data_IF_115031120485
#
_entry.id   IF_115031120485
#
_cell.length_a   1.000
_cell.length_b   1.000
_cell.length_c   1.000
_cell.angle_alpha   90.00
_cell.angle_beta   90.00
_cell.angle_gamma   90.00
#
_symmetry.space_group_name_H-M   'P 1'
#
loop_
_entity.id
_entity.type
_entity.pdbx_description
1 polymer ?
#
# COMPACT_ATOMS: atom_id res chain seq x y z
N UNK A 1 -26.54 -8.03 20.37
CA UNK A 1 -27.38 -8.16 21.19
C UNK A 1 -26.99 -8.44 23.17
N UNK A 2 -27.04 -8.20 24.03
CA UNK A 2 -26.50 -8.57 24.99
C UNK A 2 -25.89 -7.94 25.68
N UNK A 3 -25.03 -6.24 25.26
CA UNK A 3 -23.80 -6.21 25.53
C UNK A 3 -24.32 -4.69 25.98
N UNK A 4 -23.61 -3.88 26.57
CA UNK A 4 -24.15 -2.23 27.01
C UNK A 4 -23.21 -1.53 25.42
N UNK A 5 -22.73 -2.25 24.44
CA UNK A 5 -22.33 -1.71 23.00
C UNK A 5 -23.53 -1.22 22.44
N UNK A 6 -23.67 0.14 22.41
CA UNK A 6 -25.29 0.56 21.40
C UNK A 6 -24.04 0.33 19.86
N UNK A 7 -22.53 0.73 19.56
CA UNK A 7 -21.95 0.69 18.51
C UNK A 7 -21.78 -0.98 18.07
N UNK A 8 -22.49 -1.07 17.00
CA UNK A 8 -22.20 -2.58 15.90
C UNK A 8 -22.26 -2.70 14.37
N UNK A 9 -21.65 -3.24 13.83
CA UNK A 9 -21.45 -3.59 12.85
C UNK A 9 -21.49 -5.08 12.66
N UNK A 10 -22.76 -5.68 12.16
CA UNK A 10 -22.95 -7.10 11.99
C UNK A 10 -23.21 -7.72 10.55
N UNK A 11 -21.67 -8.72 10.00
CA UNK A 11 -22.18 -8.75 8.82
C UNK A 11 -23.21 -10.44 8.59
N UNK A 12 -23.77 -10.84 7.85
CA UNK A 12 -24.44 -12.21 7.75
C UNK A 12 -24.00 -12.65 5.75
N UNK A 13 -22.77 -13.18 6.21
CA UNK A 13 -22.25 -13.23 4.53
C UNK A 13 -23.06 -14.19 3.81
N UNK A 14 -23.62 -15.14 4.60
CA UNK A 14 -24.45 -16.49 3.56
C UNK A 14 -25.85 -15.76 3.46
N UNK A 15 -26.46 -15.33 3.87
CA UNK A 15 -27.71 -14.02 3.76
C UNK A 15 -27.48 -12.81 3.05
N UNK A 16 -26.19 -12.00 2.76
CA UNK A 16 -26.17 -11.07 1.87
C UNK A 16 -26.72 -9.28 2.04
N UNK A 17 -26.63 -9.79 3.85
CA UNK A 17 -26.98 -8.02 4.62
C UNK A 17 -25.73 -8.14 5.22
N UNK A 18 -26.10 -6.71 5.73
CA UNK A 18 -25.19 -6.17 6.90
C UNK A 18 -26.37 -5.16 8.10
N UNK A 19 -26.26 -5.35 9.37
CA UNK A 19 -26.90 -4.15 9.68
C UNK A 19 -25.73 -3.22 10.99
N UNK A 20 -25.99 -2.03 10.89
CA UNK A 20 -25.62 -0.59 11.16
C UNK A 20 -26.14 -0.21 12.41
N UNK A 21 -25.84 -0.30 13.54
CA UNK A 21 -26.38 0.73 14.66
C UNK A 21 -25.20 1.73 15.36
N UNK A 22 -25.75 3.11 15.73
CA UNK A 22 -25.44 3.72 16.49
C UNK A 22 -24.33 4.50 15.81
N UNK A 23 -23.80 4.15 14.08
CA UNK A 23 -23.01 4.81 13.72
C UNK A 23 -23.03 6.26 12.36
N UNK A 24 -22.69 6.86 12.45
CA UNK A 24 -22.76 7.94 11.20
C UNK A 24 -21.49 8.01 9.99
N UNK A 25 -20.97 7.06 10.41
CA UNK A 25 -19.25 7.11 10.15
C UNK A 25 -19.90 5.93 8.57
N UNK A 26 -19.57 7.16 7.46
CA UNK A 26 -20.01 6.79 6.29
C UNK A 26 -19.20 5.50 5.78
N UNK A 27 -17.79 5.22 6.26
CA UNK A 27 -16.99 4.19 5.90
C UNK A 27 -17.63 2.86 6.56
N UNK A 28 -18.56 2.48 7.95
CA UNK A 28 -19.19 1.79 7.66
C UNK A 28 -19.76 0.87 7.13
N UNK A 29 -20.81 2.02 6.23
CA UNK A 29 -21.51 1.32 5.20
C UNK A 29 -20.50 0.83 3.95
N UNK A 30 -19.24 1.95 3.44
CA UNK A 30 -18.46 1.80 2.44
C UNK A 30 -18.28 0.06 2.26
N UNK A 31 -17.45 -0.14 3.98
CA UNK A 31 -16.81 -1.01 4.27
C UNK A 31 -17.41 -2.57 3.91
N UNK A 32 -19.05 -2.40 4.70
CA UNK A 32 -19.62 -3.39 4.93
C UNK A 32 -19.99 -4.01 3.37
N UNK A 33 -20.42 -3.03 2.32
CA UNK A 33 -21.08 -3.28 1.59
C UNK A 33 -19.41 -4.28 0.44
N UNK A 34 -18.55 -3.40 0.89
CA UNK A 34 -17.29 -4.06 0.03
C UNK A 34 -16.89 -5.54 0.36
N UNK A 35 -17.30 -5.93 1.78
CA UNK A 35 -16.96 -6.75 2.66
C UNK A 35 -17.82 -8.33 1.59
N UNK A 36 -19.19 -7.87 1.11
CA UNK A 36 -19.85 -8.94 0.59
C UNK A 36 -19.64 -8.46 -1.06
N UNK A 37 -18.90 -7.67 -1.23
CA UNK A 37 -18.69 -7.70 -2.82
C UNK A 37 -17.29 -8.61 -3.12
N UNK A 38 -16.34 -8.84 -1.72
CA UNK A 38 -15.04 -9.12 -1.81
C UNK A 38 -15.31 -10.93 -2.45
N UNK A 39 -16.39 -10.93 -0.84
CA UNK A 39 -16.76 -12.73 -1.33
C UNK A 39 -17.71 -12.87 -2.31
N UNK A 40 -18.43 -12.25 -3.03
CA UNK A 40 -19.06 -11.98 -4.60
C UNK A 40 -17.85 -12.24 -5.21
N UNK A 41 -17.00 -11.46 -5.51
CA UNK A 41 -15.66 -12.04 -6.62
C UNK A 41 -14.92 -13.52 -6.42
N UNK A 42 -15.03 -13.99 -5.09
CA UNK A 42 -14.47 -14.72 -5.24
C UNK A 42 -15.30 -16.09 -5.35
N UNK A 43 -16.55 -15.91 -5.05
CA UNK A 43 -17.25 -16.82 -5.46
C UNK A 43 -17.45 -17.18 -6.96
N UNK A 44 -17.05 -15.73 -7.97
CA UNK A 44 -17.27 -15.33 -9.43
C UNK A 44 -16.00 -15.98 -9.91
N UNK A 45 -15.06 -16.47 -9.08
CA UNK A 45 -13.47 -17.43 -9.58
C UNK A 45 -12.37 -16.34 -9.35
N UNK A 46 -12.65 -14.74 -9.58
CA UNK A 46 -11.48 -13.93 -8.86
C UNK A 46 -10.98 -14.14 -7.59
N UNK A 47 -10.05 -12.80 -6.69
CA UNK A 47 -10.11 -12.33 -5.71
C UNK A 47 -10.25 -11.10 -5.85
N UNK A 48 -10.87 -10.85 -4.09
CA UNK A 48 -11.17 -9.45 -4.12
C UNK A 48 -10.14 -8.62 -3.07
N UNK A 49 -9.31 -8.07 -3.41
CA UNK A 49 -8.10 -7.59 -2.76
C UNK A 49 -8.53 -5.90 -2.14
N UNK A 50 -8.28 -5.61 -1.37
CA UNK A 50 -7.77 -4.21 -0.41
C UNK A 50 -6.91 -3.15 -1.39
N UNK A 51 -6.81 -3.13 -2.48
CA UNK A 51 -5.87 -2.65 -3.35
C UNK A 51 -6.58 -1.57 -4.53
N UNK A 52 -5.99 -0.39 -4.48
CA UNK A 52 -6.16 0.67 -5.95
C UNK A 52 -6.06 0.05 -7.02
N UNK A 53 -6.57 0.41 -8.58
CA UNK A 53 -5.94 0.46 -9.59
C UNK A 53 -5.82 1.96 -10.59
N UNK A 54 -4.84 1.79 -10.75
CA UNK A 54 -4.37 3.07 -11.81
C UNK A 54 -3.67 2.07 -13.20
N UNK A 55 -4.21 3.17 -13.98
CA UNK A 55 -3.39 2.65 -15.65
C UNK A 55 -2.62 4.00 -16.34
N UNK A 56 -1.81 3.50 -16.94
CA UNK A 56 -0.79 4.65 -17.79
C UNK A 56 -0.04 3.84 -18.68
N UNK A 57 0.03 5.02 -19.93
CA UNK A 57 0.73 4.30 -21.13
C UNK A 57 2.22 4.75 -20.60
N UNK A 58 3.71 3.83 -20.89
CA UNK A 58 4.61 4.34 -20.92
C UNK A 58 5.75 4.42 -22.04
N UNK A 59 6.43 4.71 -22.49
CA UNK A 59 7.48 4.51 -23.18
C UNK A 59 8.97 3.99 -22.66
N UNK A 60 9.07 2.76 -23.18
CA UNK A 60 9.77 1.69 -22.68
C UNK A 60 11.33 2.54 -22.89
N UNK A 61 12.32 1.92 -22.56
CA UNK A 61 13.82 2.59 -22.81
C UNK A 61 14.43 1.78 -23.99
N UNK A 62 13.73 0.84 -24.49
CA UNK A 62 14.16 0.44 -26.00
C UNK A 62 12.71 1.16 -26.90
N UNK A 63 12.00 1.99 -26.78
CA UNK A 63 11.14 2.30 -27.29
C UNK A 63 9.88 1.60 -27.87
N UNK A 64 9.44 0.74 -27.27
CA UNK A 64 8.32 0.31 -27.29
C UNK A 64 7.26 0.87 -26.60
N UNK A 65 5.95 1.06 -26.77
CA UNK A 65 5.03 1.19 -25.63
C UNK A 65 4.05 0.30 -25.07
N UNK A 66 4.26 0.32 -23.74
CA UNK A 66 3.33 -0.42 -22.66
C UNK A 66 2.18 0.41 -22.38
N UNK A 67 0.93 -0.52 -22.11
CA UNK A 67 -0.12 -0.02 -21.25
C UNK A 67 0.59 -0.72 -19.44
N UNK A 68 0.48 -0.09 -18.95
CA UNK A 68 0.22 -0.18 -17.40
C UNK A 68 -1.07 -0.41 -16.72
N UNK A 69 -1.03 -1.82 -15.73
CA UNK A 69 -2.51 -2.07 -15.15
C UNK A 69 -1.76 -2.63 -13.95
N UNK A 70 -2.01 -1.51 -13.04
CA UNK A 70 -0.82 -1.39 -11.95
C UNK A 70 -1.89 -1.67 -10.51
N UNK A 71 -1.98 -2.49 -10.09
CA UNK A 71 -2.73 -2.37 -8.89
C UNK A 71 -1.75 -1.93 -7.20
N UNK A 72 -2.43 -1.66 -6.42
CA UNK A 72 -1.35 -1.19 -5.65
C UNK A 72 -2.05 -1.26 -4.00
N UNK A 73 -1.35 -2.01 -3.33
CA UNK A 73 -1.81 -2.45 -2.10
C UNK A 73 -1.33 -1.63 -0.98
N UNK A 74 -2.10 -1.20 -0.02
CA UNK A 74 -1.55 -0.66 1.83
C UNK A 74 -2.62 -0.26 2.32
N UNK A 75 -2.05 -0.68 3.51
CA UNK A 75 -2.95 -0.26 4.59
C UNK A 75 -3.16 0.97 4.91
N UNK A 76 -3.70 1.48 5.75
CA UNK A 76 -4.82 2.64 5.76
C UNK A 76 -3.25 3.61 6.19
N UNK A 77 -3.22 4.91 5.55
CA UNK A 77 -1.63 5.55 6.03
C UNK A 77 -0.61 5.32 5.82
N UNK A 78 -0.51 4.39 4.62
CA UNK A 78 1.26 3.99 4.19
C UNK A 78 1.17 4.86 3.08
N UNK A 79 0.45 5.71 2.21
CA UNK A 79 0.47 5.87 0.80
C UNK A 79 -0.69 5.71 0.22
N UNK A 80 -1.30 4.77 0.15
CA UNK A 80 -1.90 4.52 -1.04
C UNK A 80 -2.39 4.60 -1.64
N UNK A 81 -3.26 5.40 -1.61
CA UNK A 81 -4.01 6.69 -1.85
C UNK A 81 -3.35 7.66 -3.02
N UNK A 82 -2.09 8.24 -1.78
CA UNK A 82 -1.38 9.49 -2.41
C UNK A 82 -0.81 8.69 -3.51
N UNK A 83 -0.21 7.10 -4.15
CA UNK A 83 0.56 6.54 -5.66
C UNK A 83 -0.61 6.32 -6.15
N UNK A 84 -1.94 5.98 -5.83
CA UNK A 84 -2.56 5.65 -6.78
C UNK A 84 -3.29 6.44 -7.16
N UNK A 85 -3.57 8.00 -6.93
CA UNK A 85 -4.13 8.99 -7.82
C UNK A 85 -2.93 10.07 -7.83
N UNK A 86 -1.91 9.42 -7.68
CA UNK A 86 -0.61 10.21 -8.53
C UNK A 86 -0.40 10.61 -10.22
N UNK A 87 -0.29 11.17 -10.36
CA UNK A 87 -0.30 11.61 -11.60
C UNK A 87 0.71 12.66 -12.17
N UNK A 88 1.38 12.32 -13.58
CA UNK A 88 2.67 13.22 -14.31
C UNK A 88 1.82 14.31 -14.95
N UNK A 89 1.99 15.51 -14.18
CA UNK A 89 1.99 16.35 -15.41
C UNK A 89 2.24 17.77 -15.53
N UNK A 90 1.86 18.93 -15.71
CA UNK A 90 2.31 19.93 -15.86
C UNK A 90 2.78 20.57 -14.19
N UNK A 91 2.07 19.89 -13.24
CA UNK A 91 1.87 20.61 -12.16
C UNK A 91 2.90 20.23 -11.32
N UNK A 92 3.51 18.94 -11.78
CA UNK A 92 4.92 18.36 -10.82
C UNK A 92 6.08 18.24 -11.77
N UNK A 93 5.62 18.57 -13.41
CA UNK A 93 7.33 18.18 -14.39
C UNK A 93 8.01 19.40 -13.96
N UNK A 94 7.93 20.10 -13.03
CA UNK A 94 9.24 20.79 -12.85
C UNK A 94 10.07 20.23 -11.78
N UNK A 95 9.14 19.99 -11.26
CA UNK A 95 10.32 19.21 -10.05
C UNK A 95 11.16 17.97 -10.01
N UNK A 96 10.37 16.97 -11.15
CA UNK A 96 11.17 15.98 -11.63
C UNK A 96 12.39 16.30 -12.35
N UNK A 97 12.17 17.52 -13.00
CA UNK A 97 13.47 18.08 -14.10
C UNK A 97 14.57 18.53 -12.89
N UNK A 98 14.26 19.65 -11.74
CA UNK A 98 15.06 20.16 -11.21
C UNK A 98 15.73 18.73 -10.25
N UNK A 99 14.69 18.18 -9.68
CA UNK A 99 15.61 17.57 -8.58
C UNK A 99 16.07 16.09 -9.35
N UNK A 100 15.39 15.55 -10.41
CA UNK A 100 16.02 14.18 -11.04
C UNK A 100 16.59 14.78 -12.42
N UNK A 101 16.52 15.46 -12.89
CA UNK A 101 16.77 15.81 -14.29
C UNK A 101 16.49 14.79 -15.31
N UNK A 102 15.01 14.50 -14.94
CA UNK A 102 14.09 13.62 -15.76
C UNK A 102 12.57 14.23 -16.43
N UNK A 103 12.19 14.64 -17.46
CA UNK A 103 11.12 14.85 -17.13
C UNK A 103 10.25 13.55 -17.65
N UNK A 104 9.50 13.73 -16.69
CA UNK A 104 8.27 12.08 -16.60
C UNK A 104 7.38 12.36 -17.66
N UNK A 105 7.25 13.44 -18.52
CA UNK A 105 6.05 13.88 -19.21
C UNK A 105 6.55 13.40 -20.28
N UNK A 106 7.60 13.21 -20.98
CA UNK A 106 8.25 12.40 -22.19
C UNK A 106 7.87 11.39 -21.98
N UNK A 107 7.66 10.28 -21.16
CA UNK A 107 7.46 8.65 -21.08
C UNK A 107 6.60 8.77 -20.84
N UNK A 108 5.12 9.17 -19.91
CA UNK A 108 4.04 8.60 -19.45
C UNK A 108 3.11 9.33 -20.14
N UNK A 109 2.20 8.63 -20.64
CA UNK A 109 0.68 9.18 -20.87
C UNK A 109 -0.36 7.97 -20.95
N UNK A 110 -1.70 8.58 -21.29
CA UNK A 110 -3.56 7.85 -21.27
C UNK A 110 -3.11 7.34 -19.73
N UNK A 111 -2.94 8.52 -18.56
CA UNK A 111 -2.89 8.60 -17.45
C UNK A 111 -4.68 7.92 -16.70
N UNK A 112 -5.01 7.16 -16.05
CA UNK A 112 -6.10 6.70 -15.78
C UNK A 112 -6.41 6.33 -14.43
N UNK A 113 -6.98 6.68 -13.20
CA UNK A 113 -7.66 6.22 -11.84
C UNK A 113 -9.08 5.59 -12.42
N UNK A 114 -8.75 4.58 -11.85
CA UNK A 114 -9.74 3.78 -11.91
C UNK A 114 -10.63 3.08 -10.66
N UNK A 115 -9.65 2.97 -9.77
CA UNK A 115 -10.58 2.62 -8.37
C UNK A 115 -9.09 3.02 -7.42
N UNK A 116 -9.75 2.84 -6.39
CA UNK A 116 -8.75 3.83 -4.98
C UNK A 116 -8.93 2.71 -3.93
N UNK A 117 -9.20 1.66 -3.63
CA UNK A 117 -9.90 1.14 -2.61
C UNK A 117 -9.87 -0.37 -2.41
N UNK A 118 -10.75 -0.45 -3.50
CA UNK A 118 -10.99 -2.20 -3.74
C UNK A 118 -10.93 -2.55 -5.13
N UNK A 119 -10.52 -3.91 -5.48
CA UNK A 119 -10.55 -4.22 -6.51
C UNK A 119 -10.78 -5.98 -6.96
N UNK A 120 -11.22 -6.50 -8.09
CA UNK A 120 -11.07 -7.71 -7.86
C UNK A 120 -10.17 -8.33 -9.22
N UNK A 121 -9.41 -9.42 -9.20
CA UNK A 121 -8.29 -9.71 -10.03
C UNK A 121 -8.47 -10.98 -10.35
N UNK A 122 -9.03 -11.10 -11.75
CA UNK A 122 -9.08 -12.46 -12.59
C UNK A 122 -8.22 -12.49 -13.43
N UNK A 123 -8.08 -13.56 -14.08
CA UNK A 123 -6.80 -14.16 -15.15
C UNK A 123 -6.82 -12.95 -16.35
N UNK A 124 -7.80 -12.20 -16.94
CA UNK A 124 -8.02 -11.80 -17.91
C UNK A 124 -8.11 -9.92 -17.63
N UNK A 125 -8.87 -9.78 -16.66
CA UNK A 125 -8.76 -7.88 -15.90
C UNK A 125 -9.04 -7.74 -14.40
N UNK A 126 -8.85 -6.51 -14.41
CA UNK A 126 -8.95 -6.60 -13.06
C UNK A 126 -10.45 -5.21 -13.09
N UNK A 127 -10.82 -5.79 -11.93
CA UNK A 127 -12.46 -4.86 -12.26
C UNK A 127 -12.54 -3.93 -10.83
N UNK A 128 -12.92 -2.74 -11.18
CA UNK A 128 -13.44 -1.42 -9.94
C UNK A 128 -14.27 -2.05 -9.12
N UNK A 129 -14.59 -1.60 -7.71
CA UNK A 129 -15.60 -1.93 -6.82
C UNK A 129 -16.48 -0.47 -7.34
N UNK A 130 -15.94 0.76 -7.26
CA UNK A 130 -16.46 1.99 -6.95
C UNK A 130 -16.52 2.71 -8.24
N UNK A 131 -17.29 4.03 -8.36
CA UNK A 131 -16.78 5.04 -9.45
C UNK A 131 -16.56 6.38 -8.42
N UNK A 132 -16.56 6.13 -7.10
CA UNK A 132 -15.84 7.56 -6.26
C UNK A 132 -15.17 7.04 -5.16
N UNK A 133 -14.19 7.98 -4.62
CA UNK A 133 -13.38 7.37 -3.38
C UNK A 133 -13.96 8.10 -2.26
N UNK A 134 -13.24 7.57 -1.13
CA UNK A 134 -13.29 7.59 0.54
C UNK A 134 -12.21 7.87 1.08
N UNK A 135 -11.09 9.03 0.05
CA UNK A 135 -10.13 9.34 0.71
C UNK A 135 -10.16 9.82 2.08
N UNK A 136 -8.86 9.82 2.66
CA UNK A 136 -8.57 10.49 3.62
C UNK A 136 -7.46 11.97 3.10
N UNK A 137 -8.50 13.13 3.75
CA UNK A 137 -7.80 14.32 3.03
C UNK A 137 -7.01 15.15 4.07
N UNK A 138 -6.57 15.05 4.77
CA UNK A 138 -5.50 16.20 5.82
C UNK A 138 -4.74 15.88 5.14
N UNK A 139 -3.46 17.07 4.88
CA UNK A 139 -2.43 17.78 4.51
C UNK A 139 -2.67 17.18 3.12
N UNK A 140 -3.51 17.65 2.62
CA UNK A 140 -3.65 17.54 0.75
C UNK A 140 -3.76 18.94 0.46
N UNK A 141 -3.03 18.89 -0.51
CA UNK A 141 -2.72 20.64 -1.11
C UNK A 141 -2.79 20.31 -2.45
N UNK A 142 -2.15 21.44 -3.57
CA UNK A 142 -2.26 21.64 -5.10
C UNK A 142 -1.29 20.83 -5.66
N UNK A 143 -0.56 20.17 -4.98
CA UNK A 143 0.94 19.39 -5.48
C UNK A 143 0.59 18.07 -5.63
N UNK A 144 -0.87 17.60 -4.82
CA UNK A 144 -1.90 16.31 -5.28
C UNK A 144 -2.80 16.74 -5.96
N UNK A 145 -2.81 17.01 -6.94
CA UNK A 145 -3.66 18.13 -7.95
C UNK A 145 -4.90 16.95 -8.18
N UNK A 146 -4.63 15.90 -8.59
CA UNK A 146 -6.24 15.02 -8.46
C UNK A 146 -7.12 14.57 -7.54
N UNK A 147 -5.97 14.51 -6.76
CA UNK A 147 -7.21 14.47 -4.90
C UNK A 147 -7.43 15.83 -4.70
N UNK A 148 -7.09 17.05 -4.69
CA UNK A 148 -7.10 18.34 -4.55
C UNK A 148 -8.44 19.12 -5.41
N UNK A 149 -8.49 18.67 -6.27
CA UNK A 149 -9.56 18.99 -7.18
C UNK A 149 -10.25 18.43 -6.54
N UNK A 150 -10.81 16.81 -6.81
CA UNK A 150 -11.93 16.54 -6.65
C UNK A 150 -12.08 16.61 -5.50
N UNK A 151 -11.71 17.31 -4.45
CA UNK A 151 -11.85 17.11 -3.19
C UNK A 151 -12.64 18.86 -2.83
N UNK A 152 -11.94 19.47 -3.90
CA UNK A 152 -12.39 21.08 -4.49
C UNK A 152 -13.80 20.81 -5.11
N UNK A 153 -14.34 19.98 -5.54
CA UNK A 153 -15.72 19.84 -6.21
C UNK A 153 -16.74 20.15 -5.79
N UNK A 154 -17.67 21.14 -6.26
CA UNK A 154 -19.11 21.15 -5.12
C UNK A 154 -20.19 19.90 -5.49
N UNK A 155 -19.51 19.05 -6.23
CA UNK A 155 -20.17 17.41 -5.81
C UNK A 155 -19.15 16.54 -4.50
N UNK A 156 -18.22 17.11 -4.00
CA UNK A 156 -17.70 16.12 -2.88
C UNK A 156 -18.20 16.45 -1.46
N UNK A 157 -18.36 15.16 -0.87
CA UNK A 157 -19.37 15.26 0.37
C UNK A 157 -18.36 15.07 1.16
N UNK A 158 -18.03 16.15 2.50
CA UNK A 158 -17.44 16.46 3.16
C UNK A 158 -17.33 15.40 4.50
N UNK A 159 -16.55 14.31 5.19
CA UNK A 159 -16.70 14.07 6.78
C UNK A 159 -15.89 14.63 7.64
N UNK A 160 -16.48 15.46 8.54
CA UNK A 160 -15.31 15.85 9.67
C UNK A 160 -14.09 16.80 8.99
N UNK A 161 -14.39 17.36 7.74
CA UNK A 161 -13.22 17.77 7.02
C UNK A 161 -13.71 19.56 7.44
N UNK A 162 -12.73 20.08 7.81
CA UNK A 162 -12.45 21.94 8.67
C UNK A 162 -12.95 22.68 7.35
N UNK A 163 -13.00 23.36 7.50
CA UNK A 163 -13.47 25.12 7.18
C UNK A 163 -12.44 26.29 7.22
N UNK A 164 -11.81 26.88 5.88
CA UNK A 164 -11.62 28.08 6.24
C UNK A 164 -12.37 29.47 6.66
N UNK A 165 -11.60 30.60 6.94
CA UNK A 165 -12.14 31.98 7.29
C UNK A 165 -13.53 32.36 6.08
N UNK A 166 -13.36 31.67 5.00
CA UNK A 166 -14.37 32.10 4.15
C UNK A 166 -15.69 31.31 3.63
N UNK A 167 -15.55 29.75 4.42
CA UNK A 167 -16.74 29.21 4.76
C UNK A 167 -16.28 27.83 3.90
N UNK A 168 -15.56 27.51 2.56
CA UNK A 168 -14.27 26.86 2.25
C UNK A 168 -13.65 25.18 3.01
N UNK A 169 -13.86 24.34 2.53
CA UNK A 169 -13.26 23.22 2.89
C UNK A 169 -11.72 23.54 3.00
N UNK A 170 -11.55 23.11 4.19
CA UNK A 170 -10.01 23.27 4.49
C UNK A 170 -9.12 22.20 4.55
N UNK A 171 -7.92 21.55 4.37
CA UNK A 171 -7.45 20.13 4.77
C UNK A 171 -6.21 20.59 5.32
N UNK A 172 -5.96 21.22 5.95
CA UNK A 172 -5.19 22.02 6.97
C UNK A 172 -4.96 20.95 8.15
N UNK A 173 -6.21 19.98 8.65
CA UNK A 173 -6.48 19.76 10.11
C UNK A 173 -5.82 19.93 11.88
N UNK A 174 -6.34 21.05 11.27
CA UNK A 174 -5.78 22.40 12.49
C UNK A 174 -7.34 22.43 13.64
N UNK A 175 -8.18 22.63 13.28
CA UNK A 175 -9.30 23.19 13.60
C UNK A 175 -9.87 21.99 14.67
N UNK A 176 -10.69 20.97 14.06
CA UNK A 176 -11.16 19.93 14.64
C UNK A 176 -10.68 18.83 15.29
N UNK A 177 -10.92 18.52 16.54
CA UNK A 177 -10.16 17.90 17.89
C UNK A 177 -10.86 16.62 18.01
N UNK A 178 -10.09 15.58 18.45
CA UNK A 178 -11.00 14.23 19.14
C UNK A 178 -9.56 14.18 20.38
N UNK A 179 -10.57 14.11 21.33
CA UNK A 179 -9.78 13.66 22.59
C UNK A 179 -8.62 14.82 22.82
N UNK A 180 -8.47 15.95 22.39
CA UNK A 180 -7.67 16.96 22.70
C UNK A 180 -6.99 17.21 21.37
N UNK A 181 -6.86 16.33 20.37
CA UNK A 181 -5.46 16.63 19.22
C UNK A 181 -6.14 16.61 18.35
N UNK A 182 -5.78 17.40 17.10
CA UNK A 182 -6.14 17.45 15.65
C UNK A 182 -6.60 15.77 15.51
N UNK A 183 -7.89 16.36 14.56
CA UNK A 183 -8.61 15.25 13.78
C UNK A 183 -7.95 14.88 12.82
N UNK A 184 -7.26 13.14 12.81
CA UNK A 184 -6.34 12.44 11.82
C UNK A 184 -7.28 11.87 10.96
N UNK A 185 -8.44 11.88 10.02
CA UNK A 185 -9.07 10.48 9.98
C UNK A 185 -10.62 11.92 9.11
N UNK A 186 -10.15 13.17 9.02
CA UNK A 186 -11.30 14.14 8.28
C UNK A 186 -11.29 13.13 5.99
N UNK A 187 -12.34 12.76 5.86
CA UNK A 187 -12.84 12.49 4.68
C UNK A 187 -13.43 13.08 3.73
N UNK A 188 -13.27 12.97 2.36
CA UNK A 188 -14.20 13.53 1.31
C UNK A 188 -14.65 12.14 0.57
N UNK A 189 -15.74 12.12 0.31
CA UNK A 189 -16.42 11.95 -0.89
C UNK A 189 -16.16 12.46 -1.99
N UNK A 190 -15.60 11.84 -3.02
CA UNK A 190 -15.41 12.69 -4.66
C UNK A 190 -15.75 11.37 -5.59
N UNK A 191 -16.75 11.74 -7.15
CA UNK A 191 -16.61 11.15 -7.94
C UNK A 191 -15.12 10.92 -8.13
N UNK A 192 -14.56 10.03 -9.10
CA UNK A 192 -13.57 10.04 -9.84
C UNK A 192 -13.52 10.94 -11.11
N UNK A 193 -14.70 10.94 -11.53
CA UNK A 193 -14.67 11.91 -12.67
C UNK A 193 -14.71 13.57 -12.02
N UNK A 194 -14.21 13.71 -11.15
CA UNK A 194 -13.89 15.46 -10.52
C UNK A 194 -12.12 15.44 -9.96
N UNK A 195 -11.46 13.69 -10.27
CA UNK A 195 -10.40 14.06 -10.40
C UNK A 195 -9.50 14.46 -11.97
N UNK A 196 -10.35 14.64 -12.61
CA UNK A 196 -9.75 14.97 -14.47
C UNK A 196 -9.05 13.73 -14.98
N UNK A 197 -8.74 12.61 -14.38
CA UNK A 197 -7.85 11.30 -15.02
C UNK A 197 -8.76 9.99 -14.74
N UNK A 198 -10.18 10.42 -14.65
CA UNK A 198 -11.14 8.75 -14.86
C UNK A 198 -11.42 9.28 -16.31
N UNK A 199 -11.54 8.37 -16.67
CA UNK A 199 -11.98 8.15 -18.21
C UNK A 199 -13.37 7.26 -18.54
N UNK A 200 -13.67 7.38 -17.16
CA UNK A 200 -15.67 6.81 -17.83
C UNK A 200 -16.02 5.16 -17.39
N UNK A 201 -14.61 4.52 -17.41
CA UNK A 201 -14.74 2.91 -16.66
C UNK A 201 -13.80 2.82 -15.80
N UNK A 202 -14.42 1.90 -14.56
CA UNK A 202 -13.67 1.52 -13.48
C UNK A 202 -12.82 0.30 -13.90
N UNK A 203 -12.91 -0.58 -14.47
CA UNK A 203 -12.18 -2.01 -15.16
C UNK A 203 -11.08 -0.89 -15.91
N UNK A 204 -10.20 -2.35 -15.60
CA UNK A 204 -9.14 -2.02 -16.54
C UNK A 204 -8.80 -2.49 -18.05
N UNK A 205 -8.16 -1.96 -19.26
CA UNK A 205 -8.45 -2.67 -20.10
C UNK A 205 -7.69 -3.98 -20.65
N UNK A 206 -7.05 -4.56 -19.40
CA UNK A 206 -6.62 -5.60 -19.66
C UNK A 206 -5.84 -6.40 -18.61
N UNK A 207 -5.23 -7.40 -18.21
CA UNK A 207 -4.94 -8.58 -17.06
C UNK A 207 -3.72 -7.10 -16.46
N UNK A 208 -3.78 -7.89 -14.75
CA UNK A 208 -2.86 -7.50 -13.86
C UNK A 208 -1.37 -7.41 -14.96
N UNK A 209 -0.48 -6.61 -14.92
CA UNK A 209 0.74 -6.47 -15.11
C UNK A 209 1.72 -5.95 -14.30
N UNK A 210 1.15 -5.07 -13.51
CA UNK A 210 1.81 -4.70 -12.36
C UNK A 210 1.74 -4.28 -11.05
N UNK A 211 2.16 -5.26 -10.21
CA UNK A 211 1.98 -4.71 -8.60
C UNK A 211 2.53 -4.34 -7.42
N UNK A 212 1.82 -3.34 -7.08
CA UNK A 212 2.76 -2.83 -6.00
C UNK A 212 2.72 -3.26 -4.42
N UNK A 213 3.26 -3.33 -3.73
CA UNK A 213 3.42 -3.66 -2.30
C UNK A 213 3.58 -2.60 -1.15
N UNK A 214 2.48 -1.80 -0.88
CA UNK A 214 3.46 -0.63 -0.10
C UNK A 214 3.19 -1.57 1.62
N UNK A 215 4.74 -1.78 1.88
CA UNK A 215 5.32 -2.30 2.69
C UNK A 215 6.04 -1.96 3.97
N UNK A 216 5.82 -0.78 4.73
CA UNK A 216 6.42 -0.05 5.43
C UNK A 216 7.37 -0.33 6.48
N UNK A 217 8.80 -0.12 6.48
CA UNK A 217 9.57 -1.06 7.92
C UNK A 217 10.52 0.05 7.80
N UNK A 218 11.44 -0.22 9.41
CA UNK A 218 12.30 0.57 9.78
C UNK A 218 13.63 0.13 9.79
N UNK A 219 13.89 -1.39 9.70
CA UNK A 219 14.96 -1.89 10.28
C UNK A 219 15.78 -2.40 8.76
N UNK A 220 15.30 -3.28 8.31
CA UNK A 220 16.46 -4.52 6.85
C UNK A 220 15.49 -4.27 5.77
N UNK A 221 14.22 -3.45 5.77
CA UNK A 221 13.84 -2.96 4.27
C UNK A 221 14.41 -2.01 3.44
N UNK A 222 14.37 -2.41 2.26
CA UNK A 222 15.04 -1.42 1.12
C UNK A 222 13.37 -0.66 0.86
N UNK A 223 14.26 0.82 0.48
CA UNK A 223 13.27 2.15 -0.52
C UNK A 223 12.29 1.46 -1.47
N UNK A 224 13.00 -0.01 -2.27
CA UNK A 224 12.45 -0.54 -3.49
C UNK A 224 13.17 -1.49 -3.67
N UNK A 225 12.14 -2.95 -3.96
CA UNK A 225 12.37 -4.39 -4.00
C UNK A 225 11.93 -4.60 -5.72
N UNK A 226 12.28 -5.52 -6.37
CA UNK A 226 11.40 -6.06 -7.19
C UNK A 226 11.39 -7.64 -7.00
N UNK A 227 10.16 -8.47 -7.07
CA UNK A 227 9.89 -9.49 -6.63
C UNK A 227 9.67 -10.05 -7.75
N UNK A 228 10.85 -11.66 -7.78
CA UNK A 228 10.58 -12.40 -9.22
C UNK A 228 10.24 -13.66 -8.96
N UNK A 229 10.17 -14.24 -7.90
CA UNK A 229 9.44 -15.09 -7.34
C UNK A 229 8.04 -15.31 -7.01
N UNK A 230 7.31 -15.80 -7.89
CA UNK A 230 5.73 -15.31 -7.33
C UNK A 230 4.99 -16.20 -6.38
N UNK A 231 5.74 -17.15 -5.33
CA UNK A 231 5.24 -17.72 -4.00
C UNK A 231 5.65 -16.50 -2.86
N UNK A 232 6.91 -15.86 -2.98
CA UNK A 232 7.41 -14.96 -2.27
C UNK A 232 6.47 -13.40 -2.78
N UNK A 233 6.02 -13.04 -3.85
CA UNK A 233 4.40 -11.94 -4.07
C UNK A 233 3.79 -12.58 -3.01
N UNK A 234 3.24 -13.90 -3.69
CA UNK A 234 2.40 -14.35 -2.54
C UNK A 234 2.79 -14.07 -0.88
N UNK A 235 3.48 -14.26 -1.02
CA UNK A 235 3.97 -14.31 1.10
C UNK A 235 3.94 -12.98 1.20
N UNK A 236 4.52 -12.17 0.47
CA UNK A 236 4.16 -10.48 1.22
C UNK A 236 2.79 -9.82 1.17
N UNK A 237 1.69 -10.70 -0.27
CA UNK A 237 0.27 -10.10 0.39
C UNK A 237 -0.49 -11.15 1.36
N UNK A 238 0.41 -12.62 1.89
CA UNK A 238 -0.26 -13.03 2.79
C UNK A 238 0.34 -12.11 4.25
N UNK A 239 1.31 -11.72 4.44
CA UNK A 239 1.82 -10.77 5.47
C UNK A 239 1.03 -10.14 5.57
N UNK A 240 0.98 -9.03 4.58
CA UNK A 240 -0.02 -7.74 4.86
C UNK A 240 0.88 -7.03 5.78
N UNK A 241 2.18 -6.92 5.57
CA UNK A 241 3.15 -5.79 6.91
C UNK A 241 2.89 -4.90 6.78
N UNK A 242 2.91 -4.00 7.80
CA UNK A 242 3.05 -2.65 7.74
C UNK A 242 4.25 -2.06 9.77
N UNK A 243 4.37 -1.15 9.20
CA UNK A 243 4.45 -0.45 10.82
C UNK A 243 3.44 0.27 11.18
N UNK A 244 3.33 0.27 12.07
CA UNK A 244 2.31 1.06 12.91
C UNK A 244 2.66 3.08 12.68
N UNK A 245 1.13 3.27 11.98
CA UNK A 245 1.47 4.88 11.79
C UNK A 245 0.50 5.15 12.93
N UNK A 246 0.82 6.39 12.93
CA UNK A 246 -0.02 7.31 13.98
C UNK A 246 -1.47 8.07 13.74
N UNK A 247 -1.58 7.39 12.48
CA UNK A 247 -3.20 7.93 11.69
C UNK A 247 -3.84 6.28 12.22
N UNK A 248 -3.49 5.53 12.61
CA UNK A 248 -4.30 4.27 13.20
C UNK A 248 -4.22 4.45 14.65
N UNK A 249 -3.02 4.64 15.65
CA UNK A 249 -3.20 4.48 17.15
C UNK A 249 -1.61 5.21 17.43
N UNK A 250 -1.67 6.03 18.60
CA UNK A 250 -0.62 6.12 18.93
C UNK A 250 0.23 4.63 19.75
N UNK A 251 -0.54 3.71 20.28
CA UNK A 251 -0.26 2.66 20.92
C UNK A 251 0.89 1.72 19.89
N UNK A 252 0.50 1.83 18.47
CA UNK A 252 1.63 0.72 17.56
C UNK A 252 2.47 1.79 16.76
N UNK A 253 2.67 2.80 17.31
CA UNK A 253 3.96 3.50 16.34
C UNK A 253 5.05 2.75 16.64
N UNK A 254 5.79 2.33 15.63
CA UNK A 254 7.28 1.86 15.87
C UNK A 254 7.39 0.33 15.90
N UNK A 255 5.98 -0.28 15.91
CA UNK A 255 5.52 -1.78 15.87
C UNK A 255 5.29 -2.21 14.53
N UNK A 256 5.89 -3.50 14.14
CA UNK A 256 5.28 -4.43 13.37
C UNK A 256 3.87 -4.42 13.64
N UNK A 257 2.95 -4.31 12.49
CA UNK A 257 1.31 -4.98 12.27
C UNK A 257 1.68 -5.71 11.41
N UNK A 258 0.89 -6.52 11.27
CA UNK A 258 0.68 -7.81 10.11
C UNK A 258 -1.17 -8.03 10.23
N UNK A 259 -1.41 -7.67 8.46
CA UNK A 259 -2.93 -7.75 8.76
C UNK A 259 -2.98 -8.48 7.50
N UNK A 260 -3.56 -9.97 6.84
CA UNK A 260 -3.51 -10.35 6.08
C UNK A 260 -4.08 -9.98 4.87
N UNK A 261 -3.57 -9.89 3.67
CA UNK A 261 -3.79 -9.59 2.25
C UNK A 261 -3.89 -7.76 2.45
N UNK A 262 -3.55 -7.03 3.30
CA UNK A 262 -3.63 -5.79 3.93
C UNK A 262 -5.44 -5.71 3.74
N UNK A 263 -6.09 -6.81 4.11
CA UNK A 263 -7.46 -6.94 4.24
C UNK A 263 -8.18 -7.50 5.24
N UNK A 264 -7.67 -7.90 6.09
CA UNK A 264 -7.75 -8.72 7.39
C UNK A 264 -9.62 -8.49 7.96
N UNK A 265 -10.00 -7.00 8.11
CA UNK A 265 -10.90 -6.83 8.56
C UNK A 265 -12.55 -6.89 7.72
N UNK A 266 -11.91 -6.94 6.61
CA UNK A 266 -13.06 -7.10 5.19
C UNK A 266 -13.12 -8.34 4.91
N UNK A 267 -12.17 -9.85 5.04
CA UNK A 267 -12.61 -10.87 4.43
C UNK A 267 -13.71 -11.75 5.58
N UNK A 268 -14.36 -12.34 4.89
CA UNK A 268 -15.72 -12.92 5.39
C UNK A 268 -16.01 -13.94 4.35
N UNK A 269 -16.77 -15.31 4.98
CA UNK A 269 -17.31 -16.30 3.91
C UNK A 269 -16.26 -17.14 3.33
N UNK A 270 -14.93 -16.55 3.49
CA UNK A 270 -13.91 -17.31 2.98
C UNK A 270 -12.60 -17.19 3.63
N UNK A 271 -11.77 -17.82 3.61
CA UNK A 271 -10.68 -17.66 4.23
C UNK A 271 -9.21 -16.63 3.41
N UNK A 272 -8.68 -16.29 3.99
CA UNK A 272 -7.44 -14.97 3.46
C UNK A 272 -6.96 -16.09 3.02
N UNK A 273 -6.53 -17.64 3.30
CA UNK A 273 -6.03 -18.69 2.68
C UNK A 273 -6.08 -18.98 1.34
N UNK A 274 -7.57 -19.18 1.09
CA UNK A 274 -7.49 -19.35 0.16
C UNK A 274 -8.05 -17.69 -1.27
N UNK A 275 -8.01 -16.67 -0.44
CA UNK A 275 -7.54 -15.91 -1.60
C UNK A 275 -6.03 -15.39 -1.62
N UNK A 276 -5.10 -15.79 -1.22
CA UNK A 276 -3.74 -15.74 -0.90
C UNK A 276 -3.35 -17.05 -2.05
N UNK A 277 -3.77 -18.34 -2.11
CA UNK A 277 -3.70 -19.29 -3.41
C UNK A 277 -4.35 -19.08 -4.65
N UNK A 278 -5.36 -18.51 -4.61
CA UNK A 278 -6.19 -17.78 -5.63
C UNK A 278 -5.26 -16.71 -6.33
N UNK A 279 -4.90 -15.88 -6.21
CA UNK A 279 -3.81 -14.66 -6.38
C UNK A 279 -2.38 -15.31 -6.84
N UNK A 280 -1.89 -15.77 -6.08
CA UNK A 280 -0.70 -16.88 -6.64
C UNK A 280 -1.08 -17.74 -8.07
N UNK A 281 -1.89 -18.16 -7.74
CA UNK A 281 -2.43 -19.14 -8.84
C UNK A 281 -2.78 -18.26 -10.57
N UNK A 282 -3.15 -16.69 -10.07
CA UNK A 282 -3.99 -15.98 -11.45
C UNK A 282 -1.99 -15.74 -11.41
N UNK A 283 -1.25 -15.41 -11.14
CA UNK A 283 0.12 -14.98 -11.18
C UNK A 283 0.78 -16.03 -12.26
N UNK A 284 0.98 -17.14 -11.58
CA UNK A 284 1.64 -18.37 -12.36
C UNK A 284 0.75 -18.50 -13.27
N UNK A 285 -0.64 -18.58 -13.58
CA UNK A 285 -1.06 -18.52 -15.09
C UNK A 285 -0.58 -17.50 -16.02
N UNK A 286 -0.59 -16.48 -15.41
CA UNK A 286 0.10 -15.17 -16.45
C UNK A 286 1.24 -15.35 -17.00
N UNK A 287 1.91 -15.94 -16.06
CA UNK A 287 3.74 -15.99 -15.93
C UNK A 287 3.68 -17.45 -16.85
N UNK A 288 2.91 -18.20 -16.83
CA UNK A 288 2.91 -19.63 -18.01
C UNK A 288 2.52 -19.02 -19.60
N UNK A 289 1.62 -18.54 -19.24
CA UNK A 289 0.97 -17.27 -20.71
C UNK A 289 2.20 -16.70 -21.09
N UNK A 290 3.08 -16.33 -20.93
CA UNK A 290 4.18 -15.14 -21.14
C UNK A 290 3.99 -13.69 -20.76
N UNK A 291 3.09 -13.65 -19.93
CA UNK A 291 2.79 -12.41 -19.41
C UNK A 291 2.60 -12.43 -18.03
N UNK A 292 4.53 -12.09 -17.31
CA UNK A 292 4.60 -12.05 -16.22
C UNK A 292 3.77 -11.20 -15.24
N UNK A 293 3.26 -10.80 -13.78
CA UNK A 293 3.65 -9.38 -13.53
C UNK A 293 4.48 -9.67 -12.66
N UNK A 294 4.76 -7.93 -13.18
CA UNK A 294 5.69 -7.21 -12.70
C UNK A 294 5.66 -7.00 -11.29
N UNK A 295 6.18 -7.57 -10.62
CA UNK A 295 5.75 -7.04 -8.44
C UNK A 295 7.26 -6.48 -8.01
N UNK A 296 6.95 -5.21 -7.31
CA UNK A 296 7.59 -3.92 -6.39
C UNK A 296 6.93 -4.16 -4.87
N UNK A 297 7.69 -4.48 -4.08
CA UNK A 297 7.55 -4.23 -2.62
C UNK A 297 8.39 -2.61 -2.12
N UNK A 298 7.49 -1.64 -1.67
CA UNK A 298 8.10 -0.54 -1.42
C UNK A 298 8.00 0.11 -0.28
N UNK A 299 8.43 0.87 0.12
CA UNK A 299 8.75 1.51 1.86
C UNK A 299 8.80 2.55 1.87
N UNK A 300 7.35 3.38 2.08
CA UNK A 300 7.24 4.98 1.88
C UNK A 300 7.07 5.54 2.83
N UNK A 301 6.29 5.32 4.49
CA UNK A 301 6.21 6.11 5.55
C UNK A 301 6.94 5.34 6.57
N UNK A 302 8.27 4.32 5.76
CA UNK A 302 8.84 3.90 7.03
C UNK A 302 9.84 4.54 6.96
N UNK A 303 11.23 4.16 7.59
CA UNK A 303 12.61 4.63 7.79
C UNK A 303 13.53 3.90 7.71
N UNK A 304 14.33 3.37 6.68
CA UNK A 304 15.68 2.80 6.13
C UNK A 304 16.53 3.25 6.81
N UNK A 305 17.24 1.84 7.95
CA UNK A 305 18.62 2.18 8.77
C UNK A 305 17.89 2.83 9.99
N UNK A 306 16.97 2.82 10.58
CA UNK A 306 16.17 3.19 11.55
C UNK A 306 17.22 2.79 12.73
N UNK A 307 17.34 3.10 14.18
CA UNK A 307 17.68 2.68 15.00
C UNK A 307 16.88 1.52 15.95
N UNK A 308 17.40 0.54 16.69
CA UNK A 308 16.45 -0.12 17.61
C UNK A 308 17.01 -0.96 18.87
N UNK A 309 16.44 -1.98 19.01
CA UNK A 309 16.80 -2.57 20.61
C UNK A 309 16.15 -3.51 20.55
N UNK A 310 17.02 -4.45 21.16
CA UNK A 310 16.32 -6.27 21.24
C UNK A 310 15.53 -5.80 22.39
N UNK A 311 14.05 -6.10 22.69
CA UNK A 311 13.50 -6.36 23.84
C UNK A 311 13.11 -8.07 23.46
N UNK A 312 12.46 -8.25 24.35
CA UNK A 312 11.63 -9.55 24.88
C UNK A 312 10.11 -8.83 24.40
N UNK A 313 9.97 -9.76 23.50
CA UNK A 313 7.91 -10.19 23.02
C UNK A 313 7.57 -11.56 23.23
N UNK A 314 6.30 -11.86 23.50
CA UNK A 314 5.28 -12.65 23.87
C UNK A 314 4.81 -13.25 22.34
N UNK A 315 5.17 -13.78 22.23
CA UNK A 315 4.29 -14.49 20.74
C UNK A 315 3.77 -16.43 20.94
N UNK A 316 2.39 -15.78 21.30
CA UNK A 316 1.51 -16.93 22.26
C UNK A 316 2.42 -17.07 23.36
N UNK A 317 2.76 -18.36 23.50
CA UNK A 317 3.09 -19.26 24.40
C UNK A 317 4.43 -19.23 24.81
N UNK A 318 5.01 -18.22 24.01
CA UNK A 318 6.84 -18.14 23.55
C UNK A 318 7.47 -16.81 23.72
N UNK A 319 8.70 -16.86 24.18
CA UNK A 319 9.05 -15.74 24.36
C UNK A 319 10.21 -15.72 23.76
N UNK A 320 10.53 -14.59 22.80
CA UNK A 320 11.65 -14.07 21.66
C UNK A 320 11.84 -12.99 21.97
N UNK A 321 13.39 -12.91 21.44
CA UNK A 321 14.17 -11.31 21.41
C UNK A 321 14.07 -11.14 19.96
N UNK A 322 13.52 -10.02 19.78
CA UNK A 322 12.64 -8.86 18.84
C UNK A 322 12.97 -7.32 18.64
N UNK A 323 13.79 -7.65 17.41
CA UNK A 323 14.01 -5.73 17.26
C UNK A 323 12.64 -4.89 17.36
N UNK A 324 13.08 -3.84 18.24
CA UNK A 324 12.25 -3.00 18.06
C UNK A 324 13.01 -1.34 17.89
N UNK A 325 12.13 -0.84 16.87
CA UNK A 325 12.60 0.52 16.45
C UNK A 325 12.51 1.40 18.03
N UNK A 326 13.89 2.31 18.01
CA UNK A 326 13.99 3.27 19.26
C UNK A 326 13.65 4.42 18.34
N UNK A 327 12.42 5.37 19.34
CA UNK A 327 11.53 6.13 18.80
C UNK A 327 11.78 7.24 19.43
N UNK A 328 12.17 8.25 19.15
CA UNK A 328 12.09 10.19 19.81
C UNK A 328 10.66 10.92 19.51
N UNK A 329 10.75 11.89 20.68
CA UNK A 329 9.70 12.59 20.81
C UNK A 329 9.88 13.50 19.44
N UNK A 330 8.62 13.33 18.38
CA UNK A 330 8.86 14.10 17.67
C UNK A 330 8.25 15.85 17.83
N UNK A 331 8.83 17.09 17.08
CA UNK A 331 8.20 18.36 17.09
C UNK A 331 6.94 18.70 17.68
N UNK A 332 6.10 17.84 17.27
CA UNK A 332 4.25 17.69 17.89
C UNK A 332 4.28 16.54 18.27
N UNK A 333 4.80 16.30 19.38
CA UNK A 333 4.58 15.36 20.21
C UNK A 333 4.73 13.93 19.44
N UNK A 334 4.59 13.78 18.21
CA UNK A 334 4.22 12.06 17.75
C UNK A 334 5.86 11.62 18.13
N UNK A 335 5.68 10.17 17.98
CA UNK A 335 6.93 9.39 18.60
C UNK A 335 7.41 9.21 16.81
N UNK A 336 8.80 9.11 16.55
CA UNK A 336 9.42 9.24 15.50
C UNK A 336 10.83 8.45 15.60
N UNK A 337 10.93 7.10 14.70
CA UNK A 337 12.03 6.39 14.53
C UNK A 337 13.26 7.12 14.35
N UNK A 338 14.15 7.38 15.09
CA UNK A 338 15.66 7.38 15.66
C UNK A 338 16.33 6.99 14.18
N UNK A 339 17.44 7.69 13.73
CA UNK A 339 18.26 7.34 12.85
C UNK A 339 17.51 6.80 11.14
N UNK A 340 18.75 6.64 10.15
CA UNK A 340 18.10 6.27 9.17
C UNK A 340 17.52 7.66 8.40
N UNK A 341 16.80 6.92 7.45
CA UNK A 341 16.17 8.04 6.10
C UNK A 341 14.93 7.04 5.30
N UNK A 342 14.06 8.14 4.49
CA UNK A 342 12.93 7.60 3.79
C UNK A 342 13.03 7.81 2.55
N UNK A 343 12.82 7.27 1.30
CA UNK A 343 12.77 7.86 0.21
C UNK A 343 11.16 9.09 0.15
N UNK A 344 11.35 10.03 -0.85
CA UNK A 344 10.29 10.51 -1.15
C UNK A 344 9.31 10.47 -1.71
N UNK A 345 8.18 11.16 -1.76
CA UNK A 345 6.57 10.73 -2.80
C UNK A 345 7.35 10.65 -4.24
N UNK A 346 8.49 11.78 -4.40
CA UNK A 346 8.43 11.89 -5.64
C UNK A 346 9.94 11.10 -6.01
N UNK A 347 10.79 10.55 -5.36
CA UNK A 347 11.23 9.66 -5.52
C UNK A 347 10.67 8.02 -5.71
N UNK A 348 9.89 7.54 -5.24
CA UNK A 348 9.04 6.74 -5.42
C UNK A 348 8.17 6.59 -6.30
N UNK A 349 7.72 7.54 -6.71
CA UNK A 349 7.28 7.69 -7.95
C UNK A 349 7.65 7.87 -9.21
N UNK A 350 8.89 8.31 -9.28
CA UNK A 350 10.34 8.14 -10.00
C UNK A 350 10.77 6.56 -10.39
N UNK A 351 11.13 6.11 -8.87
CA UNK A 351 11.16 4.64 -9.13
C UNK A 351 10.00 4.04 -9.71
N UNK A 352 8.76 3.91 -10.07
CA UNK A 352 7.80 3.05 -10.43
C UNK A 352 7.73 3.55 -11.95
N UNK A 353 7.93 4.71 -12.32
CA UNK A 353 8.03 4.94 -14.16
C UNK A 353 9.66 4.24 -14.44
N UNK A 354 10.51 4.35 -13.68
CA UNK A 354 11.75 4.09 -14.59
C UNK A 354 11.70 2.61 -14.25
N UNK A 355 10.99 1.93 -13.51
CA UNK A 355 10.79 0.18 -13.24
C UNK A 355 10.52 -0.06 -14.46
N UNK A 356 9.05 0.33 -14.50
CA UNK A 356 7.61 0.23 -15.61
C UNK A 356 8.34 0.43 -17.07
N UNK A 357 9.00 1.60 -16.84
CA UNK A 357 10.46 1.73 -18.97
C UNK A 357 11.10 0.66 -18.64
N UNK A 358 11.79 -0.31 -18.00
CA UNK A 358 12.95 -0.81 -17.92
C UNK A 358 14.13 -0.02 -17.84
N UNK A 359 14.26 1.05 -17.49
CA UNK A 359 15.23 1.82 -16.89
C UNK A 359 16.25 1.69 -15.80
N UNK A 360 15.24 0.61 -14.54
CA UNK A 360 15.85 0.60 -13.89
C UNK A 360 17.38 -1.23 -13.57
N UNK A 361 18.10 -0.84 -13.21
CA UNK A 361 19.12 -2.07 -13.43
C UNK A 361 19.39 -2.61 -12.29
N UNK A 362 19.30 -3.70 -12.00
CA UNK A 362 19.02 -4.41 -10.38
C UNK A 362 20.10 -5.68 -10.25
N UNK A 363 20.50 -6.09 -8.87
CA UNK A 363 21.42 -6.97 -8.48
C UNK A 363 20.89 -8.02 -7.69
N UNK A 364 20.65 -9.35 -7.43
CA UNK A 364 20.12 -10.37 -6.83
C UNK A 364 20.24 -9.70 -4.95
N UNK A 365 19.41 -9.72 -4.43
CA UNK A 365 19.05 -9.77 -2.55
C UNK A 365 20.12 -10.46 -2.02
N UNK A 366 21.15 -9.56 -0.93
CA UNK A 366 22.06 -10.48 -1.14
C UNK A 366 22.07 -11.81 0.16
N UNK A 367 20.56 -11.99 0.60
CA UNK A 367 20.37 -13.09 1.22
C UNK A 367 19.03 -13.63 0.64
N UNK A 368 18.08 -13.59 0.01
CA UNK A 368 17.28 -14.25 -0.47
C UNK A 368 17.68 -14.29 -1.88
N UNK A 369 18.95 -13.61 -2.62
CA UNK A 369 19.23 -14.20 -4.02
C UNK A 369 18.36 -13.68 -5.26
N UNK A 370 18.03 -14.27 -6.29
CA UNK A 370 17.53 -13.97 -7.96
C UNK A 370 15.89 -13.91 -7.00
N UNK A 371 15.19 -14.80 -5.99
CA UNK A 371 13.74 -14.61 -5.25
C UNK A 371 13.94 -12.96 -5.56
N UNK A 372 14.32 -11.98 -4.97
CA UNK A 372 14.01 -10.60 -4.75
C UNK A 372 15.19 -9.92 -5.50
N UNK A 373 15.17 -9.16 -6.37
CA UNK A 373 15.66 -8.17 -6.87
C UNK A 373 16.06 -6.66 -6.06
N UNK A 374 16.91 -6.26 -6.19
CA UNK A 374 17.40 -4.71 -5.39
C UNK A 374 18.17 -3.73 -6.62
N UNK A 375 17.58 -2.43 -6.57
CA UNK A 375 18.10 -1.80 -7.49
C UNK A 375 19.39 -0.98 -7.22
N UNK A 376 20.67 -1.42 -8.10
CA UNK A 376 21.51 -0.57 -8.09
C UNK A 376 21.77 0.44 -8.86
N UNK A 377 21.05 1.07 -10.08
CA UNK A 377 21.05 2.13 -10.98
C UNK A 377 19.76 2.18 -11.03
N UNK A 378 18.69 3.60 -10.87
CA UNK A 378 17.85 4.34 -11.23
C UNK A 378 18.28 5.65 -12.30
N UNK A 379 17.67 5.96 -12.92
CA UNK A 379 18.07 6.86 -14.16
C UNK A 379 17.70 8.48 -12.92
N UNK A 380 17.88 8.98 -13.03
CA UNK A 380 17.30 10.24 -11.87
C UNK A 380 18.49 10.13 -10.84
N UNK A 381 18.44 9.18 -10.25
CA UNK A 381 18.78 9.29 -8.55
C UNK A 381 20.38 8.57 -8.32
N UNK A 382 20.71 9.71 -7.76
CA UNK A 382 22.11 9.19 -7.49
C UNK A 382 22.74 8.12 -6.82
N UNK A 383 23.93 7.46 -6.80
CA UNK A 383 24.39 6.31 -6.06
C UNK A 383 24.34 7.14 -4.73
N UNK A 384 24.83 7.89 -4.37
CA UNK A 384 24.74 8.42 -2.71
C UNK A 384 23.18 8.18 -2.45
N UNK A 385 22.50 8.75 -2.99
CA UNK A 385 21.08 8.43 -2.19
C UNK A 385 20.50 7.35 -2.43
N UNK A 386 20.92 6.42 -3.31
CA UNK A 386 20.54 4.89 -3.41
C UNK A 386 21.46 3.89 -2.50
N UNK A 387 22.51 4.43 -2.27
CA UNK A 387 23.00 3.76 -1.00
C UNK A 387 22.60 4.50 0.54
N UNK A 388 22.34 5.16 0.76
CA UNK A 388 21.55 5.77 1.77
C UNK A 388 20.08 5.29 1.82
N UNK A 389 19.44 4.77 0.99
CA UNK A 389 18.00 3.92 0.94
C UNK A 389 18.32 2.15 0.85
N UNK A 390 19.81 1.95 1.29
CA UNK A 390 20.23 0.17 1.12
C UNK A 390 20.51 0.06 2.86
N UNK A 391 19.79 -0.53 3.29
CA UNK A 391 19.73 -1.07 5.07
C UNK A 391 21.23 -0.97 5.13
N UNK A 392 21.91 -2.20 3.97
CA UNK A 392 23.70 -2.95 4.18
C UNK A 392 23.87 -1.41 4.29
N UNK A 393 23.74 -0.38 4.59
CA UNK A 393 24.63 1.05 4.56
C UNK A 393 24.77 1.23 6.16
N UNK A 394 23.60 0.75 6.67
CA UNK A 394 23.61 0.71 8.48
C UNK A 394 23.75 -0.41 9.14
N UNK A 395 23.85 -1.91 8.15
CA UNK A 395 23.44 -3.02 8.69
C UNK A 395 25.23 -3.92 8.29
N UNK A 396 25.44 -4.70 9.10
CA UNK A 396 26.61 -5.51 8.53
C UNK A 396 25.20 -6.86 8.26
N UNK A 397 25.74 -7.73 7.61
CA UNK A 397 25.08 -8.94 6.85
C UNK A 397 24.72 -9.90 8.23
N UNK A 398 25.38 -10.18 9.24
CA UNK A 398 25.24 -11.02 10.44
C UNK A 398 23.69 -10.36 10.63
N UNK A 399 23.92 -8.92 10.92
CA UNK A 399 22.72 -8.42 11.63
C UNK A 399 21.23 -8.27 10.97
N UNK A 400 21.67 -7.97 9.46
CA UNK A 400 20.80 -8.05 8.53
C UNK A 400 19.57 -9.78 8.40
N UNK A 401 20.59 -10.83 9.14
CA UNK A 401 20.26 -11.96 9.08
C UNK A 401 19.53 -12.08 10.19
N UNK A 402 19.91 -11.45 11.42
CA UNK A 402 19.46 -11.64 12.60
C UNK A 402 17.68 -11.06 12.92
N UNK A 403 18.06 -9.67 11.88
CA UNK A 403 16.57 -9.01 11.90
C UNK A 403 15.72 -9.68 11.02
N UNK A 404 15.78 -10.02 10.31
CA UNK A 404 14.92 -10.60 9.03
C UNK A 404 14.54 -12.40 9.09
N UNK A 405 15.40 -12.60 10.71
CA UNK A 405 14.71 -14.39 10.98
C UNK A 405 14.03 -13.78 12.42
N UNK A 406 13.76 -12.62 12.69
CA UNK A 406 13.17 -12.29 13.86
C UNK A 406 11.67 -11.82 12.90
N UNK A 407 11.44 -11.14 11.65
CA UNK A 407 10.21 -11.03 10.74
C UNK A 407 10.13 -12.20 10.56
N UNK A 408 10.79 -13.08 9.88
CA UNK A 408 10.27 -14.86 10.06
C UNK A 408 8.88 -15.46 10.88
N UNK A 409 9.70 -15.13 12.21
CA UNK A 409 9.11 -15.81 12.94
C UNK A 409 7.64 -14.88 13.64
N UNK A 410 7.77 -13.71 13.39
CA UNK A 410 6.72 -12.67 13.73
C UNK A 410 5.40 -13.06 12.66
N UNK A 411 5.98 -13.03 11.36
CA UNK A 411 5.25 -13.75 9.86
C UNK A 411 4.80 -14.68 9.97
N UNK A 412 4.97 -15.68 10.56
CA UNK A 412 4.92 -17.13 10.65
C UNK A 412 3.70 -16.92 11.75
N UNK A 413 3.98 -16.85 13.40
CA UNK A 413 3.23 -16.35 14.25
C UNK A 413 1.55 -15.85 13.58
N UNK A 414 1.95 -14.71 12.87
CA UNK A 414 0.57 -14.14 12.51
C UNK A 414 -0.20 -14.87 11.24
N UNK A 415 0.70 -15.11 10.66
CA UNK A 415 0.00 -16.17 9.24
C UNK A 415 -0.55 -17.36 9.72
N UNK A 416 0.15 -18.55 10.92
CA UNK A 416 -0.73 -19.72 11.41
C UNK A 416 -2.08 -18.90 12.08
N UNK A 417 -2.53 -17.44 12.72
CA UNK A 417 -3.82 -17.27 13.21
C UNK A 417 -4.61 -16.76 11.89
N UNK A 418 -4.11 -16.05 11.06
CA UNK A 418 -4.90 -14.99 10.19
C UNK A 418 -5.30 -15.11 8.48
N UNK A 419 -4.67 -16.63 8.47
CA UNK A 419 -4.21 -17.34 7.29
C UNK A 419 -3.99 -18.75 7.45
N UNK A 420 -4.27 -19.91 8.56
CA UNK A 420 -4.18 -21.07 8.36
C UNK A 420 -4.28 -22.07 7.43
N UNK A 421 -3.10 -22.57 7.20
CA UNK A 421 -3.26 -23.73 6.27
C UNK A 421 -2.89 -23.53 4.71
N UNK A 422 -1.63 -22.24 4.94
CA UNK A 422 -1.63 -21.56 3.57
C UNK A 422 -0.11 -23.16 3.33
N UNK A 423 0.27 -23.15 1.81
CA UNK A 423 0.79 -24.01 1.21
C UNK A 423 2.20 -23.63 1.40
N UNK A 424 3.18 -24.78 1.89
CA UNK A 424 4.50 -24.21 2.36
C UNK A 424 5.05 -23.98 1.22
N UNK A 425 5.06 -23.63 -0.02
CA UNK A 425 6.03 -22.92 -0.83
C UNK A 425 5.68 -21.56 -0.55
N UNK A 426 4.63 -21.13 -0.55
CA UNK A 426 4.00 -19.57 0.13
C UNK A 426 4.62 -19.48 1.52
N UNK A 427 4.32 -20.58 2.86
CA UNK A 427 4.39 -20.16 3.81
C UNK A 427 5.35 -19.95 4.08
N UNK A 428 6.83 -20.56 3.48
CA UNK A 428 8.29 -20.92 3.88
C UNK A 428 8.90 -19.55 2.43
N UNK A 429 8.35 -18.99 1.77
CA UNK A 429 9.08 -18.27 0.50
C UNK A 429 9.81 -17.68 0.90
N UNK A 430 9.60 -17.21 2.38
CA UNK A 430 10.49 -15.83 2.76
C UNK A 430 12.18 -16.69 3.35
N UNK A 431 11.63 -17.73 4.13
CA UNK A 431 12.92 -18.97 4.50
C UNK A 431 14.01 -18.64 3.84
N UNK A 432 14.95 -18.82 4.31
CA UNK A 432 16.48 -18.86 4.13
C UNK A 432 17.47 -19.45 5.19
#
# INVERSE_FOLDING_TARGET
PGTDQMLRVIRFPLHNYTIITCSSYQGEVKKAALSHWIYHVYKRGGCGEHASLKEFTVKRVDGSLKRIVMCIWGLSGTGKSTHSMYVFGEHNRRIFIEKFGVDPTEYVFDQAIKNDDVVAIFEDRVYGSERGSWTKTEDIDETQFPIWRAANSPRALHENTEFDSNGNPSFEGKLFQYYGLPNKNARSVFYLEDTGYFNGDIDSSGPLNVAVFISPGNLHDYAWCRIEDTAFAAKVLADGRTVGHPAQSISVIGKEIYESRYCLPFTMGVSNTAHIVRFYEILEKLKAKGQPVEVYLINTTGRIGAEYEWVEEELGNRKYLMPRTKLMKGPNGIPKPIGGTSPTIEETELFLLQATRGAVKYKPHPIWGEKVLVPVYVEGISQERLKELDPFTYRSMDEMVALLKATIIKSKYYLDQQAPGLPEKIYNAMDF
#
